data_IF_845809958837
#
_entry.id   IF_845809958837
#
_cell.length_a   1.000
_cell.length_b   1.000
_cell.length_c   1.000
_cell.angle_alpha   90.00
_cell.angle_beta   90.00
_cell.angle_gamma   90.00
#
_symmetry.space_group_name_H-M   'P 1'
#
loop_
_entity.id
_entity.type
_entity.pdbx_description
1 polymer ?
#
# COMPACT_ATOMS: atom_id res chain seq x y z
N UNK A 1 -47.73 4.97 70.86
CA UNK A 1 -46.67 5.06 70.28
C UNK A 1 -46.08 3.97 69.69
N UNK A 2 -46.05 3.58 68.11
CA UNK A 2 -46.04 2.41 67.25
C UNK A 2 -44.72 3.18 66.39
N UNK A 3 -43.42 2.57 66.35
CA UNK A 3 -42.31 2.71 65.81
C UNK A 3 -42.41 1.76 64.77
N UNK A 4 -42.34 2.06 63.47
CA UNK A 4 -42.48 1.34 62.48
C UNK A 4 -40.89 1.91 61.81
N UNK A 5 -40.21 0.59 61.79
CA UNK A 5 -38.96 1.00 61.38
C UNK A 5 -39.40 0.20 59.49
N UNK A 6 -38.67 0.99 58.94
CA UNK A 6 -38.60 0.97 57.31
C UNK A 6 -37.47 -0.09 56.74
N UNK A 7 -37.89 -1.26 56.20
CA UNK A 7 -36.42 -2.07 55.73
C UNK A 7 -35.72 -1.35 54.60
N UNK A 8 -34.17 -1.04 55.21
CA UNK A 8 -32.82 -1.07 54.44
C UNK A 8 -33.09 -1.88 53.34
N UNK A 9 -33.42 -0.99 52.29
CA UNK A 9 -33.09 -1.43 50.40
C UNK A 9 -31.67 -1.98 50.49
N UNK A 10 -30.78 -2.57 50.66
CA UNK A 10 -29.35 -2.92 50.84
C UNK A 10 -30.03 -2.89 48.72
N UNK A 11 -29.05 -1.76 47.71
CA UNK A 11 -28.43 -2.04 46.49
C UNK A 11 -27.63 -2.73 46.36
N UNK A 12 -28.02 -3.93 45.81
CA UNK A 12 -26.42 -5.22 45.66
C UNK A 12 -25.36 -3.92 44.48
N UNK A 13 -24.20 -3.90 45.83
CA UNK A 13 -22.75 -3.18 45.15
C UNK A 13 -22.55 -4.27 43.91
N UNK A 14 -22.92 -3.65 42.82
CA UNK A 14 -22.82 -4.59 41.44
C UNK A 14 -21.14 -4.38 41.63
N UNK A 15 -20.03 -5.55 41.78
CA UNK A 15 -19.01 -5.55 41.69
C UNK A 15 -18.44 -5.45 40.66
N UNK A 16 -18.12 -4.00 40.39
CA UNK A 16 -16.99 -3.07 39.52
C UNK A 16 -15.61 -4.00 38.59
N UNK A 17 -15.65 -5.37 38.68
CA UNK A 17 -15.20 -6.43 38.39
C UNK A 17 -15.29 -6.55 37.45
N UNK A 18 -16.23 -6.68 35.78
CA UNK A 18 -16.49 -6.55 34.61
C UNK A 18 -15.99 -5.79 33.90
N UNK A 19 -15.32 -4.06 34.40
CA UNK A 19 -15.17 -3.41 33.64
C UNK A 19 -14.27 -3.03 32.69
N UNK A 20 -13.02 -4.21 32.48
CA UNK A 20 -11.83 -4.43 31.85
C UNK A 20 -11.90 -5.74 31.78
N UNK A 21 -12.68 -6.40 30.41
CA UNK A 21 -12.65 -6.52 28.91
C UNK A 21 -11.76 -5.70 28.23
N UNK A 22 -10.25 -6.30 27.72
CA UNK A 22 -9.73 -4.41 27.34
C UNK A 22 -10.63 -4.62 25.65
N UNK A 23 -11.14 -3.26 25.15
CA UNK A 23 -11.97 -3.26 23.78
C UNK A 23 -11.12 -3.85 23.19
N UNK A 24 -11.73 -4.72 22.02
CA UNK A 24 -11.75 -5.17 21.20
C UNK A 24 -10.60 -4.21 19.93
N UNK A 25 -9.00 -4.62 19.83
CA UNK A 25 -8.31 -3.27 19.77
C UNK A 25 -8.88 -3.41 17.87
N UNK A 26 -9.40 -2.62 17.58
CA UNK A 26 -9.99 -1.91 16.14
C UNK A 26 -7.88 -2.09 15.16
N UNK A 27 -8.49 -2.83 13.83
CA UNK A 27 -7.15 -3.48 13.37
C UNK A 27 -5.76 -1.88 13.24
N UNK A 28 -6.68 -0.45 13.15
CA UNK A 28 -6.32 0.48 12.94
C UNK A 28 -5.63 0.94 14.22
N UNK A 29 -5.79 0.69 15.44
CA UNK A 29 -4.70 1.16 16.55
C UNK A 29 -3.25 0.53 16.06
N UNK A 30 -3.20 -0.18 15.59
CA UNK A 30 -1.59 -1.03 15.26
C UNK A 30 -0.79 0.13 14.22
N UNK A 31 -1.64 0.56 13.86
CA UNK A 31 -1.26 1.77 12.13
C UNK A 31 -0.56 3.31 12.59
N UNK A 32 -1.03 3.19 13.74
CA UNK A 32 -0.36 4.30 14.05
C UNK A 32 1.06 5.12 14.17
N UNK A 33 1.85 4.39 13.76
CA UNK A 33 2.87 4.45 13.71
C UNK A 33 3.36 4.35 11.83
N UNK A 34 3.98 5.26 11.17
CA UNK A 34 4.35 4.74 9.59
C UNK A 34 4.84 3.61 9.48
N UNK A 35 5.36 2.74 10.09
CA UNK A 35 5.66 1.67 10.15
C UNK A 35 4.61 0.53 10.09
N UNK A 36 3.51 0.27 10.96
CA UNK A 36 2.47 -0.07 11.22
C UNK A 36 1.42 -0.26 9.77
N UNK A 37 1.35 1.44 9.23
CA UNK A 37 0.84 1.65 8.56
C UNK A 37 1.12 0.63 7.01
N UNK A 38 2.78 1.11 6.66
CA UNK A 38 3.00 0.60 5.32
C UNK A 38 3.42 -0.87 5.65
N UNK A 39 3.40 -1.71 6.88
CA UNK A 39 3.20 -2.85 6.66
C UNK A 39 2.09 -3.77 6.79
N UNK A 40 1.05 -3.02 7.38
CA UNK A 40 -0.54 -3.17 7.34
C UNK A 40 -1.12 -4.16 5.42
N UNK A 41 -0.80 -3.56 5.03
CA UNK A 41 -1.08 -4.06 3.69
C UNK A 41 -0.25 -5.01 3.18
N UNK A 42 1.22 -5.64 3.20
CA UNK A 42 1.69 -5.89 3.08
C UNK A 42 1.57 -7.53 3.98
N UNK A 43 0.56 -7.59 5.12
CA UNK A 43 0.10 -8.90 5.66
C UNK A 43 -0.62 -9.06 6.31
N UNK A 44 -2.18 -8.37 5.84
CA UNK A 44 -3.39 -8.41 5.36
C UNK A 44 -3.60 -9.76 4.54
N UNK A 45 -5.06 -9.77 4.48
CA UNK A 45 -5.62 -10.89 3.63
C UNK A 45 -5.09 -10.76 2.05
N UNK A 46 -5.10 -9.58 1.50
CA UNK A 46 -4.23 -9.05 0.82
C UNK A 46 -3.06 -9.44 0.09
N UNK A 47 -2.04 -9.90 0.98
CA UNK A 47 -0.78 -10.04 1.16
C UNK A 47 -0.14 -10.94 0.13
N UNK A 48 -1.20 -11.48 -0.66
CA UNK A 48 -0.53 -12.15 -2.17
C UNK A 48 -0.31 -11.40 -3.13
N UNK A 49 -1.52 -10.62 -3.49
CA UNK A 49 -1.17 -9.58 -4.28
C UNK A 49 -0.41 -8.43 -3.88
N UNK A 50 -0.27 -7.94 -2.87
CA UNK A 50 0.73 -7.12 -2.69
C UNK A 50 2.22 -7.72 -3.17
N UNK A 51 2.13 -9.03 -2.84
CA UNK A 51 3.78 -9.16 -3.33
C UNK A 51 4.05 -9.49 -4.19
N UNK A 52 2.74 -10.02 -5.19
CA UNK A 52 2.87 -10.50 -6.52
C UNK A 52 3.57 -9.02 -7.12
N UNK A 53 2.84 -7.91 -7.61
CA UNK A 53 3.28 -6.42 -7.78
C UNK A 53 4.17 -6.33 -7.31
N UNK A 54 4.77 -6.30 -6.09
CA UNK A 54 6.57 -5.90 -5.59
C UNK A 54 7.18 -6.63 -6.59
N UNK A 55 7.01 -8.24 -6.47
CA UNK A 55 8.20 -8.91 -7.07
C UNK A 55 8.04 -8.60 -8.75
N UNK A 56 6.75 -8.30 -9.10
CA UNK A 56 6.83 -7.63 -10.62
C UNK A 56 7.82 -6.30 -11.24
N UNK A 57 7.54 -5.35 -9.84
CA UNK A 57 7.84 -4.20 -10.14
C UNK A 57 9.80 -4.81 -9.77
N UNK A 58 10.44 -5.06 -8.94
CA UNK A 58 11.53 -5.49 -8.97
C UNK A 58 12.41 -6.43 -10.11
N UNK A 59 11.86 -7.35 -10.09
CA UNK A 59 12.25 -7.86 -12.01
C UNK A 59 12.03 -7.12 -12.94
N UNK A 60 11.17 -6.14 -12.72
CA UNK A 60 11.48 -4.96 -14.35
C UNK A 60 12.65 -3.71 -13.43
N UNK A 61 12.62 -3.49 -12.33
CA UNK A 61 14.00 -2.96 -12.18
C UNK A 61 15.42 -3.69 -12.20
N UNK A 62 15.64 -4.28 -11.47
CA UNK A 62 16.37 -5.66 -12.22
C UNK A 62 16.66 -5.87 -13.74
N UNK A 63 15.90 -6.00 -14.51
CA UNK A 63 15.75 -6.50 -16.18
C UNK A 63 16.29 -5.20 -16.57
N UNK A 64 15.67 -3.85 -16.34
CA UNK A 64 16.23 -2.53 -16.44
C UNK A 64 17.56 -2.31 -16.46
N UNK A 65 17.72 -2.88 -15.22
CA UNK A 65 19.52 -2.50 -14.90
C UNK A 65 20.22 -3.15 -15.41
N UNK A 66 20.13 -4.46 -16.05
CA UNK A 66 21.00 -5.59 -16.71
C UNK A 66 20.90 -4.77 -18.21
N UNK A 67 20.02 -4.47 -18.84
CA UNK A 67 19.44 -3.57 -20.09
C UNK A 67 20.60 -2.47 -20.03
N UNK A 68 20.59 -1.88 -19.34
CA UNK A 68 21.92 -0.53 -19.10
C UNK A 68 23.41 -1.36 -18.80
N UNK A 69 23.88 -2.35 -18.72
CA UNK A 69 24.76 -2.96 -19.34
C UNK A 69 24.96 -3.71 -20.28
N UNK A 70 24.39 -4.26 -20.82
CA UNK A 70 23.96 -4.17 -22.17
C UNK A 70 24.40 -3.36 -23.43
N UNK A 71 23.63 -2.15 -22.72
CA UNK A 71 23.57 -0.99 -23.50
C UNK A 71 25.04 -0.57 -23.57
N UNK A 72 25.72 -0.21 -22.77
CA UNK A 72 27.14 0.11 -22.44
C UNK A 72 28.20 -1.24 -23.40
N UNK A 73 27.55 -1.97 -23.57
CA UNK A 73 28.53 -2.97 -23.79
C UNK A 73 28.79 -2.63 -25.69
N UNK A 74 27.14 -3.17 -26.25
CA UNK A 74 26.52 -2.65 -27.72
C UNK A 74 27.44 -1.66 -28.28
N UNK A 75 26.90 -0.07 -27.24
CA UNK A 75 27.76 0.95 -27.42
C UNK A 75 29.13 1.30 -27.99
N UNK A 76 29.71 0.22 -26.87
CA UNK A 76 31.21 -0.10 -26.85
C UNK A 76 31.87 -0.62 -28.53
N UNK A 77 30.89 -1.61 -28.86
CA UNK A 77 30.66 -2.33 -30.05
C UNK A 77 30.30 -1.31 -31.32
N UNK A 78 29.67 -0.72 -31.26
CA UNK A 78 29.16 0.24 -32.41
C UNK A 78 30.71 0.90 -32.34
N UNK A 79 31.27 1.96 -31.45
CA UNK A 79 32.30 2.73 -31.69
C UNK A 79 34.05 1.75 -32.56
N UNK A 80 33.74 0.94 -31.85
CA UNK A 80 34.69 -0.27 -32.43
C UNK A 80 34.56 -0.33 -33.85
N UNK A 81 32.95 -0.71 -34.48
CA UNK A 81 33.38 -1.24 -35.70
C UNK A 81 32.72 0.22 -36.36
N UNK A 82 32.66 1.38 -36.08
CA UNK A 82 33.11 2.60 -36.42
C UNK A 82 34.62 2.82 -36.69
N UNK A 83 35.14 2.74 -35.44
CA UNK A 83 36.55 2.85 -35.87
C UNK A 83 37.39 1.69 -37.06
N UNK A 84 37.00 0.40 -36.80
CA UNK A 84 37.28 -0.47 -37.68
C UNK A 84 36.59 -0.83 -38.82
N UNK A 85 36.11 0.34 -39.81
CA UNK A 85 34.99 0.24 -40.99
C UNK A 85 35.60 0.16 -41.87
N UNK A 86 37.15 1.04 -42.33
CA UNK A 86 37.94 0.67 -43.90
C UNK A 86 39.22 -0.33 -43.38
N UNK A 87 39.14 -1.07 -42.47
CA UNK A 87 39.91 -2.14 -41.70
C UNK A 87 39.65 -3.13 -43.30
N UNK A 88 41.19 -3.50 -44.12
CA UNK A 88 41.18 -4.56 -45.16
C UNK A 88 40.93 -6.04 -44.63
N UNK A 89 40.79 -5.87 -43.13
CA UNK A 89 41.09 -7.43 -42.35
C UNK A 89 39.23 -7.43 -41.75
N UNK A 90 38.61 -6.60 -42.20
CA UNK A 90 37.07 -6.91 -41.74
C UNK A 90 36.12 -6.89 -42.71
N UNK A 91 35.89 -8.45 -43.06
CA UNK A 91 34.89 -8.83 -43.96
C UNK A 91 33.88 -8.18 -44.07
N UNK A 92 33.26 -7.93 -43.01
CA UNK A 92 31.52 -7.15 -43.49
C UNK A 92 31.41 -6.48 -43.01
N UNK A 93 32.32 -4.92 -42.86
CA UNK A 93 31.92 -3.78 -41.61
C UNK A 93 30.07 -2.71 -41.23
N UNK A 94 29.61 -3.61 -42.79
CA UNK A 94 28.50 -2.66 -42.66
C UNK A 94 27.31 -3.47 -41.85
N UNK A 95 26.97 -4.58 -41.91
CA UNK A 95 26.36 -5.59 -40.86
C UNK A 95 26.55 -5.33 -39.46
N UNK A 96 28.11 -5.52 -39.26
CA UNK A 96 28.25 -5.32 -38.24
C UNK A 96 28.02 -3.88 -37.19
N UNK A 97 28.07 -2.48 -37.79
CA UNK A 97 27.61 -1.36 -37.50
C UNK A 97 26.12 -1.47 -37.53
N UNK A 98 25.50 -1.88 -38.69
CA UNK A 98 23.79 -1.64 -38.12
C UNK A 98 23.49 -3.14 -37.48
N UNK A 99 23.82 -4.04 -37.22
CA UNK A 99 23.87 -5.24 -36.05
C UNK A 99 23.79 -4.24 -34.69
N UNK A 100 25.15 -3.50 -34.03
CA UNK A 100 25.16 -3.03 -33.01
C UNK A 100 24.05 -1.91 -32.85
N UNK A 101 23.67 -0.85 -34.06
CA UNK A 101 22.97 0.04 -33.98
C UNK A 101 21.55 -0.37 -33.93
N UNK A 102 21.31 -1.30 -34.25
CA UNK A 102 19.81 -2.54 -34.14
C UNK A 102 19.61 -3.08 -32.40
N UNK A 103 20.92 -3.63 -32.17
CA UNK A 103 20.68 -3.98 -30.71
C UNK A 103 20.54 -2.42 -29.87
N UNK A 104 21.20 -1.59 -29.75
CA UNK A 104 21.18 -0.47 -29.31
C UNK A 104 19.96 0.38 -29.28
N UNK A 105 19.05 0.56 -30.45
CA UNK A 105 17.29 1.29 -30.35
C UNK A 105 16.95 -0.19 -30.19
N UNK A 106 17.08 -1.62 -30.04
CA UNK A 106 16.10 -2.53 -29.60
C UNK A 106 16.24 -2.34 -28.30
N UNK A 107 17.48 -2.47 -27.50
CA UNK A 107 17.45 -2.03 -26.10
C UNK A 107 16.80 -0.94 -25.48
N UNK A 108 16.62 0.44 -26.25
CA UNK A 108 15.98 1.65 -25.71
C UNK A 108 14.72 1.54 -25.64
N UNK A 109 14.48 0.86 -26.72
CA UNK A 109 12.74 0.74 -26.84
C UNK A 109 12.13 -0.49 -25.75
N UNK A 110 12.94 -1.70 -25.79
CA UNK A 110 12.60 -2.34 -24.75
C UNK A 110 12.87 -2.00 -23.17
N UNK A 111 14.18 -1.08 -22.84
CA UNK A 111 13.85 -0.23 -21.61
C UNK A 111 13.19 0.76 -21.06
N UNK A 112 12.84 1.72 -22.27
CA UNK A 112 12.00 2.95 -21.86
C UNK A 112 10.85 2.79 -22.18
N UNK A 113 10.38 2.12 -23.54
CA UNK A 113 8.98 1.93 -23.49
C UNK A 113 8.17 0.45 -22.73
N UNK A 114 8.72 -0.08 -22.68
CA UNK A 114 8.64 -1.84 -22.28
C UNK A 114 8.65 -1.45 -20.40
N UNK A 115 10.05 -1.62 -20.34
CA UNK A 115 10.71 -1.76 -18.66
C UNK A 115 10.09 -0.86 -17.67
N UNK A 116 10.22 0.05 -18.31
CA UNK A 116 9.64 1.64 -17.70
C UNK A 116 8.29 1.92 -17.83
N UNK A 117 7.58 1.83 -18.91
CA UNK A 117 6.51 1.72 -19.05
C UNK A 117 5.29 0.83 -18.28
N UNK A 118 5.81 -0.61 -18.06
CA UNK A 118 4.78 -1.78 -17.36
C UNK A 118 4.98 -1.41 -16.15
N UNK A 119 6.60 -0.93 -15.57
CA UNK A 119 6.81 -0.80 -14.24
C UNK A 119 6.05 0.39 -13.47
N UNK A 120 5.64 1.62 -13.95
CA UNK A 120 4.66 2.46 -13.79
C UNK A 120 3.79 1.99 -13.77
N UNK A 121 3.13 0.93 -14.68
CA UNK A 121 1.64 0.38 -14.71
C UNK A 121 1.21 -0.27 -13.21
N UNK A 122 2.03 -0.91 -13.22
CA UNK A 122 2.24 -2.40 -12.32
C UNK A 122 2.35 -1.22 -10.80
N UNK A 123 3.25 -0.40 -10.72
CA UNK A 123 3.43 0.70 -9.22
C UNK A 123 2.12 1.64 -9.21
N UNK A 124 1.67 2.18 -10.10
CA UNK A 124 0.13 3.00 -10.04
C UNK A 124 -0.85 2.16 -9.69
N UNK A 125 -0.71 0.85 -10.68
CA UNK A 125 -1.86 0.15 -9.49
C UNK A 125 -1.89 -0.51 -7.88
N UNK A 126 -0.56 -0.99 -7.40
CA UNK A 126 -0.18 -1.07 -6.59
C UNK A 126 -0.88 -0.10 -5.76
N UNK A 127 -0.23 0.90 -5.82
CA UNK A 127 -0.59 2.62 -4.88
C UNK A 127 -2.25 2.62 -4.98
N UNK A 128 -3.19 2.48 -6.03
CA UNK A 128 -4.42 2.47 -5.78
C UNK A 128 -5.16 1.22 -5.31
N UNK A 129 -4.48 0.21 -5.54
CA UNK A 129 -4.78 -1.14 -4.33
C UNK A 129 -4.82 -0.74 -2.71
N UNK A 130 -3.34 -0.32 -2.13
CA UNK A 130 -3.24 0.30 -1.16
C UNK A 130 -4.24 1.35 -0.88
N UNK A 131 -4.31 2.16 -1.52
CA UNK A 131 -4.86 3.68 -0.61
C UNK A 131 -6.35 2.82 -0.50
N UNK A 132 -6.96 2.46 -1.60
CA UNK A 132 -8.37 1.55 -1.57
C UNK A 132 -8.80 0.87 0.26
N UNK A 133 -7.66 -0.14 -0.43
CA UNK A 133 -7.57 -0.69 1.08
C UNK A 133 -7.28 -0.51 2.32
N UNK A 134 -6.46 0.96 2.51
CA UNK A 134 -6.65 1.60 3.27
C UNK A 134 -7.70 2.41 3.81
N UNK A 135 -8.06 2.57 3.07
CA UNK A 135 -9.70 3.82 2.94
C UNK A 135 -10.84 2.85 3.88
N UNK A 136 -10.52 1.28 3.10
CA UNK A 136 -11.81 0.37 3.96
C UNK A 136 -11.42 0.02 5.18
N UNK A 137 -9.99 0.06 5.60
CA UNK A 137 -10.16 -0.16 7.16
C UNK A 137 -10.53 0.97 7.93
N UNK A 138 -9.82 1.70 7.56
CA UNK A 138 -10.29 3.09 8.27
C UNK A 138 -11.90 3.30 8.40
N UNK A 139 -12.39 3.10 7.25
CA UNK A 139 -13.85 3.34 7.39
C UNK A 139 -14.97 2.30 8.17
N UNK A 140 -14.22 0.82 8.16
CA UNK A 140 -14.91 -0.20 8.88
C UNK A 140 -14.61 0.65 10.45
N UNK A 141 -13.25 0.76 10.56
CA UNK A 141 -13.15 1.69 12.27
C UNK A 141 -13.83 2.66 12.80
N UNK A 142 -14.58 3.53 11.36
CA UNK A 142 -15.06 4.76 11.96
C UNK A 142 -16.78 4.31 11.88
N UNK A 143 -17.04 2.69 11.53
CA UNK A 143 -18.32 2.60 11.67
C UNK A 143 -18.57 1.55 12.78
N UNK A 144 -17.59 1.25 13.28
CA UNK A 144 -17.51 -0.46 14.23
C UNK A 144 -18.20 0.07 15.37
N UNK A 145 -18.79 -0.45 16.06
CA UNK A 145 -20.26 0.09 17.53
C UNK A 145 -19.20 0.21 18.78
N UNK A 146 -17.93 0.26 18.76
CA UNK A 146 -17.34 1.07 19.92
C UNK A 146 -17.36 2.33 19.78
N UNK A 147 -18.21 3.49 19.15
CA UNK A 147 -18.23 4.47 19.03
C UNK A 147 -18.60 5.36 20.39
N UNK A 148 -17.69 5.46 21.81
CA UNK A 148 -18.04 6.12 22.67
C UNK A 148 -17.82 7.71 22.23
N UNK A 149 -17.03 8.04 21.24
CA UNK A 149 -16.62 9.12 20.50
C UNK A 149 -18.10 9.67 20.31
N UNK A 150 -18.98 9.17 19.75
CA UNK A 150 -20.23 9.48 18.66
C UNK A 150 -20.81 9.78 19.83
N UNK A 151 -21.12 8.21 20.98
CA UNK A 151 -21.63 8.73 22.04
C UNK A 151 -21.74 9.67 23.18
N UNK A 152 -20.60 10.21 23.39
CA UNK A 152 -19.62 11.27 23.92
C UNK A 152 -19.85 12.61 23.34
N UNK A 153 -20.11 12.20 21.98
CA UNK A 153 -20.45 13.92 21.03
C UNK A 153 -21.56 14.65 21.13
N UNK A 154 -22.38 13.32 21.35
CA UNK A 154 -24.33 13.75 21.02
C UNK A 154 -24.87 12.94 22.93
N UNK A 155 -23.92 12.46 23.74
CA UNK A 155 -24.18 12.02 24.86
C UNK A 155 -23.88 12.75 26.39
N UNK A 156 -24.36 13.77 25.85
CA UNK A 156 -25.04 14.44 27.86
C UNK A 156 -25.54 15.47 27.89
N UNK A 157 -27.27 14.56 27.07
CA UNK A 157 -28.18 14.92 27.74
C UNK A 157 -28.68 14.38 29.15
N UNK A 158 -27.42 14.76 30.04
CA UNK A 158 -27.98 15.22 31.84
C UNK A 158 -29.23 16.26 31.70
N UNK A 159 -29.60 16.15 31.05
CA UNK A 159 -30.45 17.52 30.92
C UNK A 159 -31.99 17.55 29.53
N UNK A 160 -32.84 16.74 29.25
CA UNK A 160 -33.71 15.80 28.54
C UNK A 160 -33.69 17.29 27.13
N UNK A 161 -33.33 17.25 26.04
CA UNK A 161 -33.47 17.49 24.71
C UNK A 161 -33.14 16.40 23.88
N UNK A 162 -34.52 16.16 23.16
CA UNK A 162 -34.64 15.27 22.32
C UNK A 162 -33.91 15.93 21.16
N UNK A 163 -33.30 15.46 20.26
CA UNK A 163 -32.96 15.65 18.91
C UNK A 163 -34.55 15.92 17.99
N UNK A 164 -34.08 16.89 17.22
CA UNK A 164 -34.76 17.06 16.02
C UNK A 164 -34.87 16.05 15.21
N UNK A 165 -35.96 15.26 14.67
CA UNK A 165 -35.77 14.54 13.80
C UNK A 165 -36.21 15.26 12.64
N UNK A 166 -35.32 14.82 11.49
CA UNK A 166 -35.37 15.47 10.34
C UNK A 166 -36.07 14.85 8.75
N UNK A 167 -36.53 14.10 9.17
CA UNK A 167 -36.93 13.50 8.11
C UNK A 167 -38.61 13.59 7.58
N UNK A 168 -38.67 14.62 6.95
CA UNK A 168 -40.03 14.93 6.09
C UNK A 168 -40.22 13.87 5.02
#
# INVERSE_FOLDING_TARGET
MIRVGRPRRTVPEQTSSEAARPSPLTPVSSMRTFWGLMRAYWFSDRWKEAWTLTLVIALLTALSSKAGVWFAMASGELVNSIAFFHDAANINPLQTLLTNAGILVLLVVLKDAGFTGVRNLVSATLHRKWRGWLNSQFNQALLDGNHTHFHAQHGSVAGGIVAPDNID
#
